data_IF_817729696269
#
_entry.id   IF_817729696269
#
_cell.length_a   1.000
_cell.length_b   1.000
_cell.length_c   1.000
_cell.angle_alpha   90.00
_cell.angle_beta   90.00
_cell.angle_gamma   90.00
#
_symmetry.space_group_name_H-M   'P 1'
#
loop_
_entity.id
_entity.type
_entity.pdbx_description
1 polymer ?
#
# COMPACT_ATOMS: atom_id res chain seq x y z
N UNK A 1 -8.12 -1.21 -31.27
CA UNK A 1 -8.25 -1.39 -29.64
C UNK A 1 -8.05 -0.48 -29.34
N UNK A 2 -8.77 0.13 -28.27
CA UNK A 2 -8.80 1.95 -27.59
C UNK A 2 -8.95 1.04 -26.60
N UNK A 3 -7.85 1.87 -25.17
CA UNK A 3 -7.98 1.39 -23.84
C UNK A 3 -7.82 2.82 -23.10
N UNK A 4 -8.72 3.22 -22.99
CA UNK A 4 -8.62 4.53 -21.78
C UNK A 4 -9.17 4.88 -20.85
N UNK A 5 -9.25 5.72 -19.73
CA UNK A 5 -9.76 6.14 -18.39
C UNK A 5 -11.22 7.10 -18.87
N UNK A 6 -12.01 7.46 -17.63
CA UNK A 6 -13.16 8.00 -17.96
C UNK A 6 -12.58 9.29 -18.12
N UNK A 7 -11.53 9.89 -17.87
CA UNK A 7 -11.33 11.10 -17.96
C UNK A 7 -10.76 11.74 -19.69
N UNK A 8 -10.78 10.54 -20.62
CA UNK A 8 -10.92 10.56 -21.50
C UNK A 8 -9.45 9.82 -22.29
N UNK A 9 -8.16 9.54 -21.36
CA UNK A 9 -6.86 9.77 -21.77
C UNK A 9 -6.59 8.45 -22.16
N UNK A 10 -6.17 8.25 -23.65
CA UNK A 10 -6.31 6.80 -24.17
C UNK A 10 -4.52 6.58 -24.10
N UNK A 11 -4.07 5.02 -23.22
CA UNK A 11 -2.81 4.75 -23.10
C UNK A 11 -2.80 3.53 -24.16
N UNK A 12 -3.68 2.90 -24.83
CA UNK A 12 -3.63 2.15 -26.09
C UNK A 12 -4.58 2.12 -27.04
N UNK A 13 -4.04 2.45 -28.58
CA UNK A 13 -4.87 3.24 -29.74
C UNK A 13 -4.41 1.85 -30.38
N UNK A 14 -4.30 0.66 -30.95
CA UNK A 14 -3.42 -0.14 -31.59
C UNK A 14 -4.48 -0.74 -32.66
N UNK A 15 -4.00 -1.25 -34.07
CA UNK A 15 -4.81 -2.23 -34.77
C UNK A 15 -4.24 -3.17 -34.81
N UNK A 16 -5.06 -4.01 -34.02
CA UNK A 16 -4.97 -5.79 -34.10
C UNK A 16 -5.62 -6.37 -35.16
N UNK A 17 -5.46 -7.43 -35.92
CA UNK A 17 -5.86 -8.59 -36.75
C UNK A 17 -6.37 -9.63 -35.61
N UNK A 18 -5.30 -9.90 -34.81
CA UNK A 18 -5.51 -10.84 -34.13
C UNK A 18 -5.03 -10.81 -33.25
N UNK A 19 -4.96 -11.31 -31.74
CA UNK A 19 -4.17 -11.34 -30.47
C UNK A 19 -4.19 -10.61 -28.91
N UNK A 20 -3.98 -10.84 -27.69
CA UNK A 20 -4.15 -9.77 -27.30
C UNK A 20 -3.28 -8.53 -26.67
N UNK A 21 -4.38 -7.75 -26.52
CA UNK A 21 -3.54 -6.65 -25.99
C UNK A 21 -3.45 -6.36 -24.50
N UNK A 22 -2.28 -5.99 -23.53
CA UNK A 22 -2.03 -5.93 -22.47
C UNK A 22 -1.42 -4.78 -22.03
N UNK A 23 -1.80 -4.45 -21.33
CA UNK A 23 -1.68 -2.69 -20.53
C UNK A 23 -1.05 -3.23 -18.74
N UNK A 24 0.71 -3.17 -19.09
CA UNK A 24 1.22 -3.21 -18.18
C UNK A 24 1.60 -2.12 -17.21
N UNK A 25 0.53 -1.55 -16.35
CA UNK A 25 0.94 -0.28 -15.14
C UNK A 25 0.87 -0.97 -13.99
N UNK A 26 1.60 -0.04 -12.77
CA UNK A 26 1.88 -0.57 -11.21
C UNK A 26 0.58 -0.10 -10.48
N UNK A 27 -0.40 0.70 -11.64
CA UNK A 27 -1.11 1.93 -10.78
C UNK A 27 -2.74 0.95 -11.47
N UNK A 28 -3.59 1.16 -10.14
CA UNK A 28 -4.75 0.60 -10.12
C UNK A 28 -5.98 1.65 -10.72
N UNK A 29 -6.69 1.23 -11.69
CA UNK A 29 -7.39 2.05 -12.23
C UNK A 29 -8.76 1.33 -12.95
N UNK A 30 -9.72 2.12 -13.40
CA UNK A 30 -11.17 1.57 -14.25
C UNK A 30 -10.64 2.02 -15.43
N UNK A 31 -11.28 1.24 -16.28
CA UNK A 31 -10.68 1.27 -17.41
C UNK A 31 -12.27 1.09 -18.44
N UNK A 32 -12.23 1.99 -19.63
CA UNK A 32 -12.94 1.68 -20.80
C UNK A 32 -12.49 0.82 -21.66
N UNK A 33 -13.22 -0.26 -22.28
CA UNK A 33 -12.00 -0.89 -23.27
C UNK A 33 -13.13 -0.69 -24.62
N UNK A 34 -12.94 -0.21 -25.94
CA UNK A 34 -13.37 -0.23 -27.06
C UNK A 34 -12.72 -0.98 -28.04
N UNK A 35 -13.47 -1.87 -28.98
CA UNK A 35 -12.99 -2.25 -30.18
C UNK A 35 -13.57 -1.78 -31.80
N UNK A 36 -13.30 -1.77 -32.78
CA UNK A 36 -13.69 -0.97 -33.57
C UNK A 36 -13.39 -1.56 -34.94
N UNK A 37 -14.13 -1.98 -36.09
CA UNK A 37 -14.11 -2.10 -36.93
C UNK A 37 -14.76 -1.23 -38.32
N UNK A 38 -12.95 -0.56 -38.67
CA UNK A 38 -13.20 0.78 -39.31
C UNK A 38 -13.84 1.95 -38.79
N UNK A 39 -14.74 2.53 -38.71
CA UNK A 39 -15.04 3.19 -37.51
C UNK A 39 -16.45 3.08 -36.96
N UNK A 40 -16.94 2.03 -36.99
CA UNK A 40 -17.61 1.15 -36.58
C UNK A 40 -17.86 0.13 -35.26
N UNK A 41 -17.68 1.35 -33.98
CA UNK A 41 -18.04 0.44 -32.44
C UNK A 41 -18.54 -0.82 -32.67
N UNK A 42 -17.58 -1.75 -32.19
CA UNK A 42 -18.15 -3.06 -32.48
C UNK A 42 -18.18 -3.43 -30.83
N UNK A 43 -17.27 -3.31 -29.77
CA UNK A 43 -17.51 -3.86 -28.71
C UNK A 43 -16.91 -2.10 -27.67
N UNK A 44 -17.84 -2.24 -26.54
CA UNK A 44 -17.76 -1.47 -25.78
C UNK A 44 -17.83 -2.29 -23.92
N UNK A 45 -16.61 -2.03 -22.90
CA UNK A 45 -16.45 -2.54 -21.94
C UNK A 45 -16.03 -1.61 -20.95
N UNK A 46 -17.06 -1.81 -20.12
CA UNK A 46 -16.10 -0.50 -18.39
C UNK A 46 -16.08 -1.41 -17.59
N UNK A 47 -14.51 -1.77 -17.57
CA UNK A 47 -14.18 -2.40 -16.19
C UNK A 47 -13.90 -1.38 -14.69
N UNK A 48 -15.05 -2.01 -13.80
CA UNK A 48 -14.83 -0.71 -12.91
C UNK A 48 -14.74 -1.76 -11.51
N UNK A 49 -14.01 -1.25 -10.54
CA UNK A 49 -13.42 -1.69 -9.15
C UNK A 49 -14.49 -1.95 -8.00
N UNK A 50 -16.19 -1.33 -8.27
CA UNK A 50 -17.24 -1.62 -7.38
C UNK A 50 -17.60 -3.28 -7.35
N UNK A 51 -17.71 -3.37 -6.01
CA UNK A 51 -17.67 -5.07 -5.58
C UNK A 51 -16.46 -6.10 -5.83
N UNK A 52 -15.50 -5.60 -6.60
CA UNK A 52 -14.71 -6.59 -6.83
C UNK A 52 -13.66 -7.00 -5.48
N UNK A 53 -13.32 -7.84 -5.40
CA UNK A 53 -12.23 -8.72 -4.70
C UNK A 53 -11.06 -8.07 -4.62
N UNK A 54 -10.51 -7.16 -4.23
CA UNK A 54 -8.54 -6.48 -4.62
C UNK A 54 -8.19 -7.22 -3.70
N UNK A 55 -7.12 -7.45 -4.12
CA UNK A 55 -5.72 -8.21 -3.32
C UNK A 55 -4.73 -7.43 -3.13
N UNK A 56 -4.51 -6.58 -1.72
CA UNK A 56 -3.02 -5.91 -1.42
C UNK A 56 -2.32 -7.05 -0.78
N UNK A 57 -1.30 -7.01 -1.88
CA UNK A 57 -0.09 -8.08 -1.44
C UNK A 57 1.34 -7.11 -1.41
N UNK A 58 1.93 -6.58 0.04
CA UNK A 58 2.89 -6.59 0.66
C UNK A 58 4.46 -7.00 0.46
N UNK A 59 4.98 -6.50 -1.03
CA UNK A 59 6.08 -7.31 -1.49
C UNK A 59 7.07 -7.29 -0.30
N UNK A 60 7.36 -5.74 0.15
CA UNK A 60 8.66 -5.68 1.34
C UNK A 60 7.78 -5.89 2.66
N UNK A 61 8.59 -6.97 3.76
CA UNK A 61 8.31 -7.17 5.07
C UNK A 61 8.68 -6.41 5.71
N UNK A 62 9.38 -4.68 5.82
CA UNK A 62 9.61 -3.70 6.57
C UNK A 62 8.21 -2.96 7.02
N UNK A 63 8.28 -3.32 8.58
CA UNK A 63 7.66 -2.51 9.79
C UNK A 63 7.32 -1.63 9.22
N UNK A 64 7.84 -0.28 8.34
CA UNK A 64 7.58 1.20 8.30
C UNK A 64 6.65 1.05 6.42
N UNK A 65 7.09 0.52 6.01
CA UNK A 65 6.52 -0.01 4.63
C UNK A 65 4.96 -0.12 4.72
N UNK A 66 4.85 -1.20 6.32
CA UNK A 66 3.39 -1.85 6.61
C UNK A 66 2.44 -0.62 7.09
N UNK A 67 3.02 0.15 7.67
CA UNK A 67 2.36 1.30 8.95
C UNK A 67 1.70 2.36 7.73
N UNK A 68 2.21 2.94 6.55
CA UNK A 68 1.84 3.65 5.92
C UNK A 68 0.36 3.72 5.07
N UNK A 69 0.21 2.19 4.39
CA UNK A 69 -0.72 1.56 3.85
C UNK A 69 -2.15 1.26 4.03
N UNK A 70 -2.43 1.33 5.70
CA UNK A 70 -3.53 0.97 5.71
C UNK A 70 -4.73 2.03 5.63
N UNK A 71 -4.70 3.59 6.25
CA UNK A 71 -5.21 4.84 5.82
C UNK A 71 -5.65 4.76 4.41
N UNK A 72 -4.64 4.36 3.42
CA UNK A 72 -5.13 4.73 2.34
C UNK A 72 -5.65 3.55 1.84
N UNK A 73 -5.38 2.57 1.96
CA UNK A 73 -6.52 1.17 1.55
C UNK A 73 -7.77 1.53 1.97
N UNK A 74 -8.09 1.97 3.07
CA UNK A 74 -9.16 1.76 3.79
C UNK A 74 -10.09 3.21 2.36
N UNK A 75 -9.06 4.32 2.41
CA UNK A 75 -9.46 5.25 1.48
C UNK A 75 -10.17 4.93 -0.09
N UNK A 76 -8.78 4.32 -0.21
CA UNK A 76 -9.05 3.29 -1.77
C UNK A 76 -10.49 2.44 -1.43
N UNK A 77 -10.94 1.54 -0.82
CA UNK A 77 -12.17 0.68 -0.74
C UNK A 77 -13.04 1.56 -0.34
N UNK A 78 -13.42 2.62 0.20
CA UNK A 78 -14.42 3.53 0.11
C UNK A 78 -14.65 4.27 -1.03
N UNK A 79 -13.34 4.66 -1.89
CA UNK A 79 -13.40 5.27 -3.23
C UNK A 79 -14.23 4.01 -4.30
N UNK A 80 -13.37 3.06 -4.38
CA UNK A 80 -14.12 2.22 -5.58
C UNK A 80 -15.33 1.25 -4.46
N UNK A 81 -15.68 1.38 -3.78
CA UNK A 81 -16.84 0.50 -3.09
C UNK A 81 -16.01 -1.07 -3.26
N UNK A 82 -15.08 -1.51 -3.10
CA UNK A 82 -14.56 -2.99 -3.66
C UNK A 82 -14.08 -3.35 -2.04
N UNK A 83 -13.86 -4.94 -2.23
CA UNK A 83 -14.07 -5.54 -1.11
C UNK A 83 -12.17 -5.74 -1.02
N UNK A 84 -11.68 -5.65 0.10
CA UNK A 84 -10.31 -5.28 0.45
C UNK A 84 -9.61 -5.76 0.96
N UNK A 85 -8.46 -6.91 0.55
CA UNK A 85 -7.84 -8.64 1.44
C UNK A 85 -6.46 -7.50 1.43
N UNK A 86 -5.77 -7.94 2.46
CA UNK A 86 -4.58 -7.53 2.83
C UNK A 86 -3.43 -8.16 3.00
N UNK A 87 -2.61 -9.32 2.43
CA UNK A 87 -1.26 -9.90 3.34
C UNK A 87 -0.20 -8.65 3.78
N UNK A 88 0.27 -8.94 4.90
CA UNK A 88 1.06 -8.06 5.76
C UNK A 88 1.39 -9.21 6.96
N UNK A 89 2.63 -8.50 7.36
CA UNK A 89 3.55 -9.57 8.19
C UNK A 89 2.61 -9.39 9.74
N UNK A 90 2.18 -8.10 9.97
CA UNK A 90 1.99 -7.87 11.89
C UNK A 90 0.07 -7.49 11.49
N UNK A 91 -0.70 -8.71 10.83
CA UNK A 91 -1.96 -8.19 10.71
C UNK A 91 -2.79 -7.45 11.50
N UNK A 92 -1.89 -8.02 13.29
CA UNK A 92 -3.20 -7.44 14.53
C UNK A 92 -2.69 -6.04 15.19
N UNK A 93 -1.73 -5.26 14.15
CA UNK A 93 -1.64 -3.85 14.27
C UNK A 93 -2.49 -3.19 13.66
N UNK A 94 -3.27 -4.10 13.11
CA UNK A 94 -4.27 -2.86 11.94
C UNK A 94 -5.44 -3.70 12.34
N UNK A 95 -5.95 -4.51 12.41
CA UNK A 95 -7.74 -5.15 12.33
C UNK A 95 -8.51 -4.40 13.16
N UNK A 96 -8.31 -3.75 13.89
CA UNK A 96 -9.24 -2.89 15.04
C UNK A 96 -9.43 -1.78 14.53
N UNK A 97 -8.16 -1.15 13.79
CA UNK A 97 -8.39 0.29 13.51
C UNK A 97 -9.08 0.59 12.07
N UNK A 98 -8.99 -0.58 11.33
CA UNK A 98 -9.23 -0.77 9.69
C UNK A 98 -10.55 -2.23 9.87
N UNK A 99 -11.73 -2.77 10.39
CA UNK A 99 -12.32 -3.42 10.78
C UNK A 99 -13.25 -3.65 8.98
N UNK A 100 -12.93 -2.98 8.05
CA UNK A 100 -13.81 -2.96 6.69
C UNK A 100 -12.55 -3.76 5.70
N UNK A 101 -11.72 -3.36 6.33
CA UNK A 101 -10.24 -3.92 5.54
C UNK A 101 -10.27 -5.72 6.45
N UNK A 102 -10.16 -6.22 5.27
CA UNK A 102 -9.45 -8.53 6.30
C UNK A 102 -8.34 -8.36 5.71
N UNK A 103 -7.17 -8.44 6.76
CA UNK A 103 -6.28 -8.79 7.08
C UNK A 103 -5.92 -10.28 7.18
N UNK A 104 -5.13 -10.94 6.24
CA UNK A 104 -5.14 -12.24 6.23
C UNK A 104 -4.04 -13.06 6.84
N UNK A 105 -4.46 -13.62 7.65
CA UNK A 105 -2.83 -14.45 8.63
C UNK A 105 -2.24 -15.29 7.93
N UNK A 106 -0.90 -15.82 8.24
CA UNK A 106 -0.40 -16.52 8.00
C UNK A 106 -1.21 -18.13 7.58
N UNK A 107 -0.99 -18.51 6.46
CA UNK A 107 -1.26 -20.04 5.55
C UNK A 107 -2.80 -19.05 5.20
N UNK A 108 -3.47 -18.22 4.99
CA UNK A 108 -4.84 -18.05 4.58
C UNK A 108 -4.65 -17.44 3.17
N UNK A 109 -5.21 -18.53 1.89
CA UNK A 109 -5.47 -17.94 0.73
C UNK A 109 -6.80 -17.60 0.23
N UNK A 110 -6.95 -16.71 -0.56
CA UNK A 110 -8.11 -15.77 -0.95
C UNK A 110 -8.47 -17.41 -1.98
N UNK A 111 -9.88 -17.93 -2.28
CA UNK A 111 -10.03 -18.87 -3.79
C UNK A 111 -10.37 -17.61 -4.83
N UNK A 112 -10.34 -16.50 -4.45
CA UNK A 112 -10.78 -15.88 -5.65
C UNK A 112 -10.10 -14.44 -5.77
N UNK A 113 -9.64 -13.77 -6.69
CA UNK A 113 -9.02 -12.46 -6.64
C UNK A 113 -9.16 -11.83 -7.61
N UNK A 114 -10.74 -10.88 -7.96
CA UNK A 114 -9.86 -10.15 -9.13
C UNK A 114 -9.57 -9.25 -9.51
N UNK A 115 -8.99 -8.28 -9.01
CA UNK A 115 -7.57 -7.72 -8.93
C UNK A 115 -6.11 -7.74 -7.75
N UNK A 116 -5.47 -8.10 -8.31
CA UNK A 116 -3.88 -7.83 -7.73
C UNK A 116 -2.88 -6.99 -7.75
N UNK A 117 -2.96 -5.97 -6.72
CA UNK A 117 -2.44 -4.90 -6.52
C UNK A 117 -0.62 -5.45 -5.20
N UNK A 118 0.50 -5.06 -5.69
CA UNK A 118 1.64 -4.86 -5.17
C UNK A 118 2.07 -3.77 -4.37
N UNK A 119 1.70 -4.12 -3.29
CA UNK A 119 2.74 -3.14 -2.09
C UNK A 119 4.03 -2.86 -2.88
N UNK A 120 4.88 -1.94 -3.34
CA UNK A 120 5.85 -1.82 -3.65
C UNK A 120 6.25 -0.24 -3.53
N UNK A 121 7.74 -0.01 -3.32
CA UNK A 121 8.25 1.07 -3.13
C UNK A 121 8.26 1.69 -4.70
N UNK A 122 8.29 2.93 -4.89
CA UNK A 122 7.93 4.05 -6.03
C UNK A 122 9.21 4.59 -5.77
N UNK A 123 10.38 4.58 -6.84
CA UNK A 123 11.31 5.02 -6.97
C UNK A 123 11.44 6.61 -7.74
N UNK A 124 12.04 7.40 -7.13
CA UNK A 124 11.82 9.05 -7.87
C UNK A 124 11.47 10.02 -7.20
N UNK A 125 12.00 9.78 -6.06
CA UNK A 125 11.95 11.24 -5.21
C UNK A 125 10.50 11.24 -4.38
N UNK A 126 10.02 10.40 -4.71
CA UNK A 126 8.23 10.56 -4.03
C UNK A 126 8.51 10.58 -2.66
N UNK A 127 8.15 10.69 -1.71
CA UNK A 127 8.12 10.59 -0.16
C UNK A 127 7.29 9.35 0.54
N UNK A 128 7.68 8.35 1.25
CA UNK A 128 7.24 7.41 1.40
C UNK A 128 6.03 7.31 1.51
N UNK A 129 4.94 7.86 2.00
CA UNK A 129 3.75 8.34 2.48
C UNK A 129 3.23 8.81 1.52
N UNK A 130 3.08 9.09 0.27
CA UNK A 130 2.44 9.42 -1.08
C UNK A 130 2.73 8.14 -1.77
N UNK A 131 3.60 7.17 -1.92
CA UNK A 131 3.74 5.71 -2.22
C UNK A 131 2.13 5.70 -2.53
N UNK A 132 1.36 5.02 -1.18
CA UNK A 132 -0.23 4.53 -1.94
C UNK A 132 -0.68 5.33 -2.41
N UNK A 133 -1.05 6.53 -2.91
CA UNK A 133 -1.80 7.36 -3.42
C UNK A 133 -1.56 7.07 -4.67
N UNK A 134 -0.35 7.25 -5.50
CA UNK A 134 -0.16 6.87 -7.01
C UNK A 134 -0.29 5.65 -7.42
N UNK A 135 -0.20 4.34 -6.12
CA UNK A 135 -0.40 3.29 -6.69
C UNK A 135 -1.82 2.98 -6.97
N UNK A 136 -2.91 3.08 -5.43
CA UNK A 136 -4.03 3.70 -5.54
C UNK A 136 -4.47 4.50 -6.75
N UNK A 137 -4.08 5.44 -7.10
CA UNK A 137 -5.09 6.09 -7.89
C UNK A 137 -6.00 6.92 -7.02
N UNK A 138 -5.18 7.63 -5.70
CA UNK A 138 -6.00 8.17 -4.93
C UNK A 138 -5.25 9.88 -5.23
N UNK A 139 -6.05 11.09 -4.81
CA UNK A 139 -5.47 12.30 -4.36
C UNK A 139 -3.66 12.40 -3.72
N UNK A 140 -3.12 12.81 -4.05
CA UNK A 140 -2.01 13.62 -3.38
C UNK A 140 -1.94 13.56 -1.61
N UNK A 141 -2.14 13.02 -1.05
CA UNK A 141 -2.19 13.97 0.65
C UNK A 141 -1.36 12.69 1.64
N UNK A 142 -1.30 13.48 2.60
CA UNK A 142 -0.62 12.88 3.77
C UNK A 142 -1.15 12.41 4.39
N UNK A 143 -1.40 11.16 5.03
CA UNK A 143 -2.49 10.20 5.87
C UNK A 143 -1.94 9.93 7.11
N UNK A 144 -2.41 10.30 8.10
CA UNK A 144 -1.68 9.45 9.32
C UNK A 144 -2.11 7.98 9.88
N UNK A 145 -1.43 7.23 10.42
CA UNK A 145 -1.91 5.57 9.94
C UNK A 145 -2.38 5.49 11.76
N UNK A 146 -3.42 4.65 11.56
CA UNK A 146 -3.85 4.28 13.01
C UNK A 146 -3.24 2.80 13.54
N UNK A 147 -2.82 2.16 14.33
CA UNK A 147 -1.82 1.25 15.06
C UNK A 147 -2.66 0.96 16.16
N UNK A 148 -3.35 -0.28 16.19
CA UNK A 148 -3.64 -1.08 16.96
C UNK A 148 -2.94 -1.25 18.55
N UNK A 149 -2.61 -0.63 19.59
CA UNK A 149 -2.22 -0.74 21.28
C UNK A 149 -1.91 -1.98 20.83
N UNK A 150 -0.78 -3.13 21.19
CA UNK A 150 -1.00 -4.32 22.28
C UNK A 150 -1.13 -4.02 23.39
N UNK A 151 -2.33 -4.91 24.38
CA UNK A 151 -2.44 -4.93 25.24
C UNK A 151 -1.22 -5.87 25.96
N UNK A 152 -0.14 -5.31 26.43
CA UNK A 152 0.70 -6.02 27.43
C UNK A 152 0.63 -5.15 28.72
N UNK A 153 1.05 -5.86 29.80
CA UNK A 153 1.14 -5.41 31.26
C UNK A 153 2.55 -4.74 31.05
N UNK A 154 2.83 -3.70 31.72
CA UNK A 154 4.28 -2.77 31.90
C UNK A 154 5.05 -3.74 33.19
N UNK A 155 6.26 -4.01 32.81
CA UNK A 155 7.14 -5.18 33.35
C UNK A 155 8.34 -3.76 34.32
N UNK A 156 7.92 -2.90 33.64
CA UNK A 156 9.39 -1.84 34.50
C UNK A 156 8.70 -0.91 35.34
N UNK A 157 8.44 -0.54 36.83
CA UNK A 157 7.38 0.56 37.21
C UNK A 157 7.95 1.56 37.30
N UNK A 158 9.72 1.74 37.16
CA UNK A 158 10.34 3.02 37.16
C UNK A 158 10.00 3.83 35.84
N UNK A 159 10.03 5.06 35.58
CA UNK A 159 10.34 5.71 34.51
C UNK A 159 11.58 5.47 34.08
N UNK A 160 11.46 5.25 32.38
CA UNK A 160 12.73 4.67 31.64
C UNK A 160 12.54 5.28 30.16
N UNK A 161 13.41 5.12 29.54
CA UNK A 161 13.74 5.56 27.52
C UNK A 161 14.17 4.41 27.62
N UNK A 162 13.52 3.87 26.48
CA UNK A 162 13.94 2.82 25.34
C UNK A 162 15.14 3.68 24.46
N UNK A 163 16.35 3.11 24.23
CA UNK A 163 16.85 3.15 23.19
C UNK A 163 17.41 2.09 22.44
N UNK A 164 17.02 2.61 21.14
CA UNK A 164 17.40 1.44 19.67
C UNK A 164 18.58 1.70 18.88
N UNK A 165 19.80 1.23 19.34
CA UNK A 165 21.14 1.03 18.75
C UNK A 165 21.23 0.58 17.43
N UNK A 166 20.59 -0.12 17.38
CA UNK A 166 20.52 -0.91 15.86
C UNK A 166 19.46 -0.70 14.79
N UNK A 167 19.74 -0.83 13.65
CA UNK A 167 18.88 -0.73 12.31
C UNK A 167 18.84 -1.95 11.18
N UNK A 168 18.04 -1.93 10.43
CA UNK A 168 18.08 -3.19 9.58
C UNK A 168 19.17 -2.56 8.28
N UNK A 169 19.41 -1.45 8.53
CA UNK A 169 20.74 -0.83 7.42
C UNK A 169 21.93 -0.42 8.20
N UNK A 170 23.02 -0.11 7.74
CA UNK A 170 24.36 0.38 7.71
C UNK A 170 24.18 1.57 7.79
N UNK A 171 23.66 2.42 7.01
CA UNK A 171 23.27 3.66 6.32
C UNK A 171 22.35 4.99 7.93
N UNK A 172 21.24 3.77 8.16
CA UNK A 172 20.80 4.37 8.91
C UNK A 172 21.30 4.21 10.81
N UNK A 173 22.31 3.85 10.86
CA UNK A 173 23.42 3.69 12.14
C UNK A 173 23.52 5.01 12.45
N UNK A 174 23.43 5.59 14.17
CA UNK A 174 24.15 6.88 14.27
C UNK A 174 25.82 6.51 14.61
N UNK A 175 26.51 6.46 13.87
CA UNK A 175 28.13 6.17 13.81
C UNK A 175 29.03 7.21 14.58
N UNK A 176 28.58 8.09 15.16
CA UNK A 176 29.22 9.10 16.14
C UNK A 176 30.57 8.22 17.23
N UNK A 177 31.00 8.15 17.79
CA UNK A 177 32.08 8.06 18.36
C UNK A 177 31.44 8.68 19.62
N UNK A 178 31.22 7.32 20.52
CA UNK A 178 31.28 7.30 22.05
C UNK A 178 29.19 8.06 21.78
N UNK A 179 28.69 8.16 20.73
CA UNK A 179 27.62 9.42 20.72
C UNK A 179 26.49 8.39 21.93
N UNK A 180 25.78 7.21 21.58
CA UNK A 180 25.34 6.69 22.46
C UNK A 180 25.35 6.27 24.04
N UNK A 181 26.74 6.72 24.09
CA UNK A 181 27.43 6.53 25.63
C UNK A 181 26.84 7.89 26.42
N UNK A 182 27.51 8.86 25.41
CA UNK A 182 27.11 10.31 25.80
C UNK A 182 25.68 10.33 26.38
N UNK A 183 24.66 10.03 25.19
CA UNK A 183 23.11 9.97 25.62
C UNK A 183 22.54 9.40 26.87
N UNK A 184 23.09 8.29 27.06
CA UNK A 184 22.61 7.48 28.15
C UNK A 184 23.36 8.10 29.66
N UNK A 185 24.71 8.95 29.47
CA UNK A 185 25.04 9.99 30.72
C UNK A 185 24.24 10.53 30.62
N UNK A 186 23.79 11.59 29.91
CA UNK A 186 23.18 12.86 30.18
C UNK A 186 21.73 12.59 30.37
N UNK A 187 20.84 11.46 29.90
CA UNK A 187 19.75 10.36 30.62
C UNK A 187 20.05 10.57 32.07
N UNK A 188 20.94 9.58 32.68
CA UNK A 188 21.25 8.89 33.88
C UNK A 188 21.34 10.81 34.50
N UNK A 189 21.91 11.85 34.35
CA UNK A 189 22.21 12.55 35.18
C UNK A 189 21.08 13.46 35.40
N UNK A 190 20.03 13.40 34.57
CA UNK A 190 18.41 13.81 34.50
C UNK A 190 17.66 13.10 35.35
N UNK A 191 17.86 12.26 35.96
CA UNK A 191 17.23 11.41 36.98
C UNK A 191 16.28 10.47 36.23
#
# INVERSE_FOLDING_TARGET
VKIREESGEYYIDQKIKKGTVSLKMPIVREWIIEAFNGDKKVFNYQYKLEGQIVFIRFVNTALGDAIVWPEYIEKFRKKYKCKVYVKVRYPELFEKSYPNITFLKKGQNLEKIDVQVNASVIFGGVPMLQWPTTILNLKKEELRPKIDKPKFKRNIEKKYVCIATHASSYHKYWLRKNGWNDVIKYLKDLG
#
